data_IF_717207955399
#
_entry.id   IF_717207955399
#
_cell.length_a   1.000
_cell.length_b   1.000
_cell.length_c   1.000
_cell.angle_alpha   90.00
_cell.angle_beta   90.00
_cell.angle_gamma   90.00
#
_symmetry.space_group_name_H-M   'P 1'
#
loop_
_entity.id
_entity.type
_entity.pdbx_description
1 polymer ?
#
# COMPACT_ATOMS: atom_id res chain seq x y z
N UNK A 1 5.23 -20.37 -10.16
CA UNK A 1 4.69 -19.15 -9.75
C UNK A 1 3.60 -18.66 -8.17
N UNK A 2 4.31 -18.06 -7.55
CA UNK A 2 3.26 -17.65 -6.33
C UNK A 2 2.63 -16.62 -5.80
N UNK A 3 1.39 -16.98 -6.08
CA UNK A 3 0.64 -16.13 -5.30
C UNK A 3 -0.20 -16.05 -3.98
N UNK A 4 -0.11 -14.20 -3.86
CA UNK A 4 -0.06 -14.11 -2.76
C UNK A 4 -1.91 -12.94 -2.70
N UNK A 5 -2.61 -12.95 -1.93
CA UNK A 5 -3.40 -12.08 -1.53
C UNK A 5 -2.68 -10.97 -0.54
N UNK A 6 -3.02 -9.34 -1.15
CA UNK A 6 -2.21 -8.64 -0.77
C UNK A 6 -3.26 -7.44 0.37
N UNK A 7 -3.01 -7.30 1.81
CA UNK A 7 -4.08 -6.39 2.29
C UNK A 7 -3.84 -5.17 2.38
N UNK A 8 -4.93 -4.08 2.66
CA UNK A 8 -4.68 -2.70 2.45
C UNK A 8 -3.57 -2.09 3.53
N UNK A 9 -4.04 -3.35 4.76
CA UNK A 9 -2.53 -2.89 5.82
C UNK A 9 -0.84 -3.27 5.33
N UNK A 10 -0.92 -4.28 4.72
CA UNK A 10 0.28 -4.85 4.20
C UNK A 10 1.05 -3.51 2.89
N UNK A 11 -0.25 -2.97 2.54
CA UNK A 11 0.32 -2.56 1.37
C UNK A 11 0.49 -0.93 1.70
N UNK A 12 0.17 -0.62 2.49
CA UNK A 12 0.24 1.33 3.00
C UNK A 12 1.82 0.81 3.34
N UNK A 13 2.32 -0.55 3.63
CA UNK A 13 3.92 -0.24 4.52
C UNK A 13 4.77 0.18 3.61
N UNK A 14 4.78 -0.29 1.95
CA UNK A 14 5.40 -0.08 0.87
C UNK A 14 5.40 1.39 0.56
N UNK A 15 4.26 2.32 1.09
CA UNK A 15 4.71 3.98 0.72
C UNK A 15 4.93 4.63 2.13
N UNK A 16 4.69 3.77 3.53
CA UNK A 16 4.70 4.72 4.51
C UNK A 16 6.02 3.99 5.53
N UNK A 17 6.68 4.78 6.18
CA UNK A 17 7.58 4.16 7.49
C UNK A 17 6.36 3.33 8.36
N UNK A 18 6.67 2.15 8.75
CA UNK A 18 5.65 1.58 9.10
C UNK A 18 6.74 0.32 9.97
N UNK A 19 6.22 -0.07 11.16
CA UNK A 19 6.72 -1.45 11.84
C UNK A 19 6.44 -2.29 10.44
N UNK A 20 7.40 -3.65 10.13
CA UNK A 20 7.73 -4.49 9.04
C UNK A 20 7.26 -4.12 7.99
N UNK A 21 8.33 -2.70 7.22
CA UNK A 21 8.14 -2.18 6.56
C UNK A 21 9.12 -3.24 5.53
N UNK A 22 10.06 -4.03 6.32
CA UNK A 22 11.17 -4.86 5.09
C UNK A 22 10.03 -6.24 4.92
N UNK A 23 9.36 -6.26 5.21
CA UNK A 23 8.77 -7.66 5.53
C UNK A 23 7.69 -7.60 4.36
N UNK A 24 7.14 -6.24 4.01
CA UNK A 24 5.89 -6.08 3.37
C UNK A 24 7.04 -5.40 2.07
N UNK A 25 7.69 -5.05 1.86
CA UNK A 25 8.52 -4.67 0.66
C UNK A 25 9.04 -6.11 -0.35
N UNK A 26 9.45 -7.18 0.64
CA UNK A 26 9.17 -8.28 0.33
C UNK A 26 8.33 -9.22 -1.01
N UNK A 27 7.53 -8.99 -0.81
CA UNK A 27 6.21 -9.40 -1.57
C UNK A 27 6.40 -8.34 -2.36
N UNK A 28 6.98 -7.17 -2.97
CA UNK A 28 7.45 -6.66 -4.47
C UNK A 28 7.89 -7.59 -4.98
N UNK A 29 8.31 -8.50 -5.25
CA UNK A 29 9.30 -9.45 -6.04
C UNK A 29 8.49 -9.63 -7.02
N UNK A 30 8.79 -9.50 -8.52
CA UNK A 30 8.79 -9.89 -10.13
C UNK A 30 7.77 -11.15 -9.97
N UNK A 31 8.77 -12.02 -9.26
CA UNK A 31 8.55 -13.47 -9.46
C UNK A 31 6.74 -13.96 -8.50
N UNK A 32 6.12 -12.89 -8.09
CA UNK A 32 4.83 -13.21 -7.45
C UNK A 32 3.86 -12.47 -7.52
N UNK A 33 2.97 -13.20 -8.36
CA UNK A 33 1.63 -12.41 -7.85
C UNK A 33 0.76 -11.86 -7.01
N UNK A 34 0.31 -11.18 -7.42
CA UNK A 34 -0.19 -10.34 -5.76
C UNK A 34 -1.60 -9.92 -6.65
N UNK A 35 -2.47 -10.22 -5.70
CA UNK A 35 -4.40 -10.12 -5.80
C UNK A 35 -4.28 -8.90 -4.47
N UNK A 36 -5.25 -8.71 -4.69
CA UNK A 36 -6.46 -8.07 -3.59
C UNK A 36 -7.51 -8.33 -3.20
N UNK A 37 -8.16 -8.14 -1.95
CA UNK A 37 -9.88 -7.98 -1.91
C UNK A 37 -10.44 -7.25 -2.59
N UNK A 38 -11.75 -7.48 -2.97
CA UNK A 38 -12.39 -6.44 -3.63
C UNK A 38 -12.80 -4.98 -2.60
N UNK A 39 -12.69 -5.09 -1.54
CA UNK A 39 -12.45 -3.98 -0.80
C UNK A 39 -11.13 -3.16 -0.97
N UNK A 40 -10.38 -3.53 -1.20
CA UNK A 40 -8.76 -3.22 -1.08
C UNK A 40 -8.49 -1.09 -1.12
N UNK A 41 -8.83 -1.06 -2.50
CA UNK A 41 -9.03 0.40 -2.88
C UNK A 41 -9.85 1.24 -1.62
N UNK A 42 -11.00 0.73 -1.26
CA UNK A 42 -12.03 1.66 0.34
C UNK A 42 -11.12 1.80 1.69
N UNK A 43 -10.64 0.41 1.91
CA UNK A 43 -9.56 0.33 2.74
C UNK A 43 -8.61 0.95 2.96
N UNK A 44 -7.44 0.77 1.57
CA UNK A 44 -6.17 1.34 1.64
C UNK A 44 -6.88 2.95 1.40
N UNK A 45 -7.80 3.52 1.13
CA UNK A 45 -8.13 5.33 0.91
C UNK A 45 -8.51 5.61 2.11
N UNK A 46 -9.45 4.89 3.05
CA UNK A 46 -9.59 4.75 4.54
C UNK A 46 -7.92 5.11 5.48
N UNK A 47 -7.02 4.18 5.44
CA UNK A 47 -5.93 4.51 5.89
C UNK A 47 -4.91 5.34 5.33
N UNK A 48 -4.63 5.70 3.87
CA UNK A 48 -4.65 6.83 3.53
C UNK A 48 -5.14 8.69 4.23
N UNK A 49 -6.34 8.51 3.75
CA UNK A 49 -7.08 8.94 4.29
C UNK A 49 -7.12 9.61 6.17
N UNK A 50 -7.22 8.80 6.52
CA UNK A 50 -6.51 8.80 8.05
C UNK A 50 -5.14 9.22 8.69
N UNK A 51 -4.41 8.83 7.81
CA UNK A 51 -2.57 9.26 7.72
C UNK A 51 -2.76 10.69 7.47
N UNK A 52 -3.28 11.47 6.57
CA UNK A 52 -3.04 12.30 6.18
C UNK A 52 -4.11 13.52 7.42
N UNK A 53 -5.01 13.19 7.66
CA UNK A 53 -5.65 13.77 8.96
C UNK A 53 -4.64 14.08 9.63
N UNK A 54 -4.04 13.02 9.94
CA UNK A 54 -3.19 12.84 11.05
C UNK A 54 -1.80 13.49 11.07
N UNK A 55 -1.82 13.80 10.04
CA UNK A 55 -0.38 14.93 9.27
C UNK A 55 0.76 13.52 9.29
N UNK A 56 0.72 12.24 9.21
CA UNK A 56 1.51 11.63 8.73
C UNK A 56 2.26 11.32 7.69
N UNK A 57 1.28 11.97 6.52
CA UNK A 57 1.98 11.94 5.33
C UNK A 57 0.82 13.17 4.86
N UNK A 58 1.90 13.75 3.63
CA UNK A 58 1.63 14.71 3.16
C UNK A 58 0.79 14.48 1.62
N UNK A 59 0.15 15.34 1.16
CA UNK A 59 -0.53 15.26 -0.10
C UNK A 59 0.48 16.21 -1.29
N UNK A 60 2.05 15.26 -1.42
CA UNK A 60 2.32 15.36 -2.93
C UNK A 60 1.44 15.07 -4.12
N UNK A 61 0.88 15.84 -4.95
CA UNK A 61 0.05 15.60 -6.20
C UNK A 61 1.30 15.14 -7.30
N UNK A 62 1.60 13.72 -7.76
CA UNK A 62 2.53 13.52 -8.58
C UNK A 62 2.05 14.07 -10.14
N UNK A 63 2.65 14.44 -10.80
CA UNK A 63 1.92 14.95 -11.90
C UNK A 63 1.81 13.55 -12.61
N UNK A 64 0.77 13.30 -13.56
CA UNK A 64 0.32 12.32 -14.21
C UNK A 64 0.69 12.57 -15.58
N UNK A 65 1.78 12.93 -16.00
CA UNK A 65 1.57 13.01 -17.17
C UNK A 65 1.07 11.73 -18.41
N UNK A 66 -0.16 11.82 -19.17
CA UNK A 66 -0.86 10.97 -19.89
C UNK A 66 0.38 9.68 -20.44
#
# INVERSE_FOLDING_TARGET
>A
MKTYVVDACVAIKWFVPEIHKEAARRLRNPSYQLHVPNLFLVEFGNIVSKKLRRKEINLEVGNLEK
#
